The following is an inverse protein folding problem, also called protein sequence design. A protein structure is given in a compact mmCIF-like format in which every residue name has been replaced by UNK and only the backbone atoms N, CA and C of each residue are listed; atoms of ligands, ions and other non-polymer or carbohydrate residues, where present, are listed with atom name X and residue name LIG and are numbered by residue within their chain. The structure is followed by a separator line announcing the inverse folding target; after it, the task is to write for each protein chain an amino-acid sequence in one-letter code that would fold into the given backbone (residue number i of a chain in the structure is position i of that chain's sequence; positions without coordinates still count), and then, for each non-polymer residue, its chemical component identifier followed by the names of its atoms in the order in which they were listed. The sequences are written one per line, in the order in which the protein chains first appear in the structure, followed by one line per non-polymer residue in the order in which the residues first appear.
data_IF_365612846206
#
_entry.id   IF_365612846206
#
_cell.length_a   1.000
_cell.length_b   1.000
_cell.length_c   1.000
_cell.angle_alpha   90.00
_cell.angle_beta   90.00
_cell.angle_gamma   90.00
#
_symmetry.space_group_name_H-M   'P 1'
#
loop_
_entity.id
_entity.type
_entity.pdbx_description
1 polymer ?
#
# COMPACT_ATOMS: atom_id res chain seq x y z
N UNK A 1 1.20 9.02 40.41
CA UNK A 1 -0.32 8.44 40.69
C UNK A 1 -0.51 10.00 40.79
N UNK A 2 -1.56 9.79 39.30
CA UNK A 2 -2.56 10.84 39.51
C UNK A 2 -3.45 10.47 38.10
N UNK A 3 -4.56 9.57 38.48
CA UNK A 3 -5.40 9.16 37.27
C UNK A 3 -6.18 10.04 36.53
N UNK A 4 -6.05 10.04 35.21
CA UNK A 4 -7.07 11.01 34.49
C UNK A 4 -8.01 10.19 33.91
N UNK A 5 -9.10 10.04 34.85
CA UNK A 5 -10.66 9.83 34.17
C UNK A 5 -11.12 10.41 33.45
N UNK A 6 -11.64 9.98 31.75
CA UNK A 6 -12.36 10.90 30.91
C UNK A 6 -13.99 10.03 31.18
N UNK A 7 -14.41 11.01 31.80
CA UNK A 7 -16.08 10.92 31.55
C UNK A 7 -16.38 10.38 30.36
N UNK A 8 -17.00 9.02 30.06
CA UNK A 8 -18.22 8.74 28.81
C UNK A 8 -19.46 9.28 28.93
N UNK A 9 -19.86 10.21 28.01
CA UNK A 9 -20.60 10.81 27.55
C UNK A 9 -21.74 10.11 26.89
N UNK A 10 -22.26 9.28 27.56
CA UNK A 10 -23.65 8.48 26.64
C UNK A 10 -24.35 9.44 26.10
N UNK A 11 -24.65 9.84 24.56
CA UNK A 11 -25.47 10.30 23.87
C UNK A 11 -26.52 9.44 23.59
N UNK A 12 -27.90 9.51 24.81
CA UNK A 12 -28.94 8.99 23.97
C UNK A 12 -29.83 9.56 22.73
N UNK A 13 -29.91 9.08 21.59
CA UNK A 13 -30.78 9.49 20.77
C UNK A 13 -31.73 8.85 21.00
N UNK A 14 -33.00 9.77 21.44
CA UNK A 14 -34.35 9.44 21.40
C UNK A 14 -34.98 9.36 19.96
N UNK A 15 -35.40 8.49 19.23
CA UNK A 15 -36.31 8.66 18.23
C UNK A 15 -37.67 8.90 18.53
N UNK A 16 -38.08 9.95 18.12
CA UNK A 16 -39.66 10.01 18.63
C UNK A 16 -40.34 9.91 16.98
N UNK A 17 -40.84 9.15 17.09
CA UNK A 17 -41.91 8.88 16.06
C UNK A 17 -43.24 9.35 15.96
N UNK A 18 -43.36 10.49 15.22
CA UNK A 18 -44.59 10.77 14.59
C UNK A 18 -45.38 10.29 13.89
N UNK A 19 -46.08 9.41 14.20
CA UNK A 19 -47.53 8.80 13.37
C UNK A 19 -48.33 10.23 13.07
N UNK A 20 -48.09 10.92 11.78
CA UNK A 20 -49.48 11.73 11.51
C UNK A 20 -50.15 10.86 10.56
N UNK A 21 -51.34 10.23 10.67
CA UNK A 21 -52.34 9.86 10.04
C UNK A 21 -52.92 11.30 9.80
N UNK A 22 -52.84 11.06 7.63
CA UNK A 22 -53.64 11.98 7.47
C UNK A 22 -54.84 11.63 7.09
N UNK A 23 -55.79 12.00 6.88
CA UNK A 23 -56.96 11.57 6.14
C UNK A 23 -56.95 11.05 4.82
N UNK A 24 -57.05 9.97 4.03
CA UNK A 24 -57.12 9.26 3.13
C UNK A 24 -58.29 9.99 2.37
N UNK A 25 -58.56 11.17 1.49
CA UNK A 25 -59.54 11.56 0.34
C UNK A 25 -59.50 10.71 -0.48
N UNK A 26 -60.26 9.40 -0.61
CA UNK A 26 -60.55 9.19 -2.25
C UNK A 26 -61.04 9.82 -2.95
N UNK A 27 -60.39 10.61 -3.66
CA UNK A 27 -60.90 10.88 -5.38
C UNK A 27 -60.60 10.32 -6.61
N UNK A 28 -61.56 9.71 -7.01
CA UNK A 28 -62.20 8.78 -8.41
C UNK A 28 -61.67 9.90 -9.37
N UNK A 29 -60.77 9.62 -9.92
CA UNK A 29 -60.06 10.64 -11.28
C UNK A 29 -59.68 9.59 -12.38
N UNK A 30 -60.12 8.96 -13.07
CA UNK A 30 -59.88 8.23 -14.08
C UNK A 30 -59.26 9.70 -15.56
N UNK A 31 -58.08 9.60 -14.77
CA UNK A 31 -57.16 10.48 -15.77
C UNK A 31 -55.64 9.84 -15.99
N UNK A 32 -55.69 9.28 -16.72
CA UNK A 32 -54.43 9.28 -18.38
C UNK A 32 -52.96 9.02 -17.65
N UNK A 33 -53.16 7.46 -17.77
CA UNK A 33 -51.68 6.74 -17.20
C UNK A 33 -50.90 6.78 -18.20
N UNK A 34 -50.94 7.89 -18.83
CA UNK A 34 -49.50 7.99 -19.68
C UNK A 34 -48.43 8.67 -19.40
N UNK A 35 -48.53 9.33 -18.27
CA UNK A 35 -47.66 10.28 -18.29
C UNK A 35 -46.49 10.08 -17.40
N UNK A 36 -46.87 9.15 -16.40
CA UNK A 36 -45.97 8.87 -15.17
C UNK A 36 -45.13 7.47 -15.52
N UNK A 37 -45.32 7.19 -16.63
CA UNK A 37 -44.26 6.12 -16.72
C UNK A 37 -43.07 6.92 -17.82
N UNK A 38 -43.01 7.42 -18.50
CA UNK A 38 -41.87 8.72 -18.94
C UNK A 38 -41.23 9.33 -17.61
N UNK A 39 -41.58 9.41 -16.82
CA UNK A 39 -41.19 10.50 -15.89
C UNK A 39 -40.14 9.58 -15.06
N UNK A 40 -40.87 8.27 -14.31
CA UNK A 40 -40.03 7.42 -14.31
C UNK A 40 -38.92 6.53 -14.50
N UNK A 41 -39.01 6.25 -15.98
CA UNK A 41 -38.03 6.28 -16.77
C UNK A 41 -36.57 7.09 -17.13
N UNK A 42 -37.34 8.35 -16.71
CA UNK A 42 -36.13 9.75 -16.81
C UNK A 42 -35.59 9.57 -15.91
N UNK A 43 -36.52 9.77 -14.72
CA UNK A 43 -35.29 9.53 -13.24
C UNK A 43 -34.42 8.58 -13.22
N UNK A 44 -35.26 7.35 -13.39
CA UNK A 44 -34.43 5.99 -13.59
C UNK A 44 -32.77 6.22 -14.50
N UNK A 45 -32.87 6.78 -15.59
CA UNK A 45 -31.97 7.03 -16.46
C UNK A 45 -30.67 8.11 -15.95
N UNK A 46 -31.54 9.29 -15.22
CA UNK A 46 -30.52 10.06 -14.64
C UNK A 46 -29.97 9.37 -13.53
N UNK A 47 -30.56 8.57 -12.29
CA UNK A 47 -30.00 8.37 -11.01
C UNK A 47 -29.02 7.44 -11.89
N UNK A 48 -28.95 6.35 -12.62
CA UNK A 48 -27.71 5.52 -13.31
C UNK A 48 -26.74 6.49 -14.14
N UNK A 49 -27.11 7.55 -14.47
CA UNK A 49 -26.05 8.60 -14.72
C UNK A 49 -25.20 9.30 -13.60
N UNK A 50 -25.76 9.68 -12.81
CA UNK A 50 -25.55 10.74 -11.45
C UNK A 50 -24.68 9.35 -10.79
N UNK A 51 -25.19 7.84 -10.87
CA UNK A 51 -24.21 6.86 -9.69
C UNK A 51 -22.79 6.35 -10.29
N UNK A 52 -23.41 6.52 -11.71
CA UNK A 52 -21.84 6.65 -13.21
C UNK A 52 -20.85 7.55 -12.56
N UNK A 53 -21.39 8.49 -12.84
CA UNK A 53 -20.40 9.75 -12.32
C UNK A 53 -19.51 10.12 -11.10
N UNK A 54 -20.77 9.50 -9.62
CA UNK A 54 -20.48 9.36 -8.45
C UNK A 54 -18.82 8.02 -8.39
N UNK A 55 -19.31 7.15 -9.13
CA UNK A 55 -18.17 6.32 -8.80
C UNK A 55 -16.81 6.46 -9.60
N UNK A 56 -16.90 7.24 -11.03
CA UNK A 56 -16.39 7.65 -12.08
C UNK A 56 -15.40 8.54 -11.01
N UNK A 57 -15.79 9.49 -10.10
CA UNK A 57 -15.25 10.41 -9.11
C UNK A 57 -14.59 9.80 -7.95
N UNK A 58 -14.79 8.91 -7.47
CA UNK A 58 -14.65 7.78 -6.72
C UNK A 58 -13.03 7.07 -7.04
N UNK A 59 -13.53 6.36 -8.05
CA UNK A 59 -12.03 6.01 -8.66
C UNK A 59 -10.96 7.12 -9.12
N UNK A 60 -11.33 7.93 -9.55
CA UNK A 60 -10.15 8.86 -9.31
C UNK A 60 -9.97 9.36 -8.31
N UNK A 61 -10.79 9.89 -7.12
CA UNK A 61 -10.00 10.29 -5.92
C UNK A 61 -9.17 9.46 -4.92
N UNK A 62 -9.40 7.79 -5.38
CA UNK A 62 -8.70 6.74 -4.92
C UNK A 62 -7.39 6.79 -5.57
N UNK A 63 -7.42 6.48 -6.60
CA UNK A 63 -5.74 6.87 -7.72
C UNK A 63 -4.57 7.86 -7.04
N UNK A 64 -6.06 8.97 -7.16
CA UNK A 64 -5.00 10.09 -6.50
C UNK A 64 -4.22 10.00 -5.27
N UNK A 65 -5.16 9.59 -3.99
CA UNK A 65 -4.88 9.47 -2.68
C UNK A 65 -3.91 8.12 -2.88
N UNK A 66 -3.63 7.34 -3.45
CA UNK A 66 -2.88 6.65 -4.01
C UNK A 66 -1.67 6.77 -4.44
N UNK A 67 -1.84 7.38 -5.57
CA UNK A 67 -0.51 8.63 -6.08
C UNK A 67 0.14 9.27 -4.62
N UNK A 68 -0.75 9.80 -4.06
CA UNK A 68 -0.05 10.90 -2.83
C UNK A 68 0.78 9.61 -2.08
N UNK A 69 0.13 8.57 -1.46
CA UNK A 69 1.23 7.67 -0.76
C UNK A 69 1.88 7.18 -1.28
N UNK A 70 2.64 6.88 -2.37
CA UNK A 70 3.96 6.68 -3.56
C UNK A 70 4.47 8.01 -3.44
N UNK A 71 4.09 8.97 -3.09
CA UNK A 71 5.02 9.99 -2.99
C UNK A 71 5.58 10.64 -1.53
N UNK A 72 5.45 9.90 -0.84
CA UNK A 72 5.68 10.35 0.63
C UNK A 72 6.43 9.90 1.47
N UNK A 73 7.36 8.54 0.91
CA UNK A 73 8.54 8.00 1.45
C UNK A 73 9.94 8.77 0.77
N UNK A 74 10.42 9.34 2.01
CA UNK A 74 12.01 9.91 2.15
C UNK A 74 12.89 8.97 1.78
N UNK A 75 13.71 9.65 0.74
CA UNK A 75 14.92 9.01 -0.39
C UNK A 75 15.60 9.27 1.34
N UNK A 76 16.01 7.25 1.44
CA UNK A 76 17.41 7.20 2.26
C UNK A 76 17.29 7.07 4.23
N UNK A 77 15.65 7.35 4.51
CA UNK A 77 15.35 7.36 5.85
C UNK A 77 14.36 6.46 5.70
N UNK A 78 14.51 5.26 5.43
CA UNK A 78 12.84 4.55 5.66
C UNK A 78 13.44 3.03 6.63
N UNK A 79 14.81 2.94 6.74
CA UNK A 79 15.35 1.39 7.29
C UNK A 79 15.85 2.30 8.42
N UNK A 80 15.20 1.97 9.82
CA UNK A 80 15.88 2.06 10.82
C UNK A 80 17.38 1.33 11.23
N UNK A 81 18.20 1.50 12.00
CA UNK A 81 19.77 0.86 12.72
C UNK A 81 18.66 -0.73 12.51
N UNK A 82 17.72 -0.86 13.52
CA UNK A 82 17.31 -1.53 13.91
C UNK A 82 16.98 -2.98 12.69
N UNK A 83 16.14 -2.29 11.85
CA UNK A 83 16.27 -3.24 10.74
C UNK A 83 17.15 -3.45 9.76
N UNK A 84 17.99 -2.85 9.81
CA UNK A 84 19.45 -2.98 9.46
C UNK A 84 20.15 -4.08 9.74
N UNK A 85 20.23 -3.72 11.24
CA UNK A 85 20.79 -4.82 12.59
C UNK A 85 20.07 -6.32 12.13
N UNK A 86 19.10 -7.00 12.24
CA UNK A 86 18.13 -8.00 11.83
C UNK A 86 18.57 -8.38 10.20
N UNK A 87 18.64 -7.85 9.57
CA UNK A 87 19.10 -8.53 8.27
C UNK A 87 19.86 -9.00 8.12
N UNK A 88 21.08 -8.20 8.94
CA UNK A 88 22.53 -8.57 8.23
C UNK A 88 22.58 -9.82 9.66
N UNK A 89 21.60 -10.02 10.70
CA UNK A 89 21.90 -10.87 11.28
C UNK A 89 21.91 -12.38 11.17
N UNK A 90 20.44 -11.95 10.50
CA UNK A 90 19.52 -13.29 9.83
C UNK A 90 20.58 -13.94 8.23
N UNK A 91 21.48 -12.68 7.28
CA UNK A 91 21.90 -13.25 5.97
C UNK A 91 23.11 -13.89 6.96
N UNK A 92 23.74 -13.38 8.12
CA UNK A 92 25.21 -13.47 8.39
C UNK A 92 25.11 -15.40 9.38
N UNK A 93 23.93 -15.16 9.83
CA UNK A 93 24.05 -16.68 10.12
C UNK A 93 23.39 -17.72 9.67
N UNK A 94 22.63 -17.32 8.70
CA UNK A 94 22.36 -18.26 7.92
C UNK A 94 23.40 -19.02 6.78
N UNK A 95 24.24 -17.90 6.17
CA UNK A 95 25.14 -17.82 4.97
C UNK A 95 26.24 -17.82 5.21
N UNK A 96 26.89 -17.31 6.40
CA UNK A 96 28.18 -17.38 6.83
C UNK A 96 29.06 -18.88 7.26
N UNK A 97 28.37 -19.72 7.85
CA UNK A 97 28.50 -20.90 8.09
C UNK A 97 28.32 -22.52 6.82
N UNK A 98 27.72 -21.45 6.08
CA UNK A 98 27.61 -22.57 5.03
C UNK A 98 28.41 -22.10 3.93
N UNK A 99 29.29 -22.61 2.78
CA UNK A 99 29.90 -22.48 2.03
C UNK A 99 29.02 -22.21 1.04
N UNK A 100 27.76 -21.53 0.78
CA UNK A 100 26.28 -21.81 0.01
C UNK A 100 26.23 -19.98 -0.31
N UNK A 101 26.74 -19.50 -1.23
CA UNK A 101 26.15 -18.22 -1.28
C UNK A 101 24.74 -18.01 -1.50
N UNK A 102 23.64 -17.21 -1.10
CA UNK A 102 22.14 -16.92 -1.75
C UNK A 102 22.42 -17.20 -2.83
N UNK A 103 21.17 -17.32 -3.57
CA UNK A 103 20.79 -17.73 -5.04
C UNK A 103 21.26 -16.16 -5.19
N UNK A 104 21.85 -16.42 -6.47
CA UNK A 104 22.12 -15.01 -7.35
C UNK A 104 23.72 -14.51 -7.35
N UNK A 105 24.17 -15.24 -6.33
CA UNK A 105 25.65 -14.79 -5.71
C UNK A 105 26.51 -15.61 -6.41
N UNK A 106 27.82 -15.18 -7.05
CA UNK A 106 28.99 -16.08 -7.37
C UNK A 106 29.55 -16.79 -6.14
N UNK A 107 29.78 -18.43 -6.40
CA UNK A 107 30.62 -19.27 -5.46
C UNK A 107 31.95 -18.67 -5.48
N UNK A 108 32.59 -17.60 -6.12
CA UNK A 108 34.12 -16.79 -6.08
C UNK A 108 34.37 -16.65 -4.92
N UNK A 109 35.89 -16.81 -4.34
CA UNK A 109 36.47 -16.26 -2.97
C UNK A 109 36.20 -14.73 -2.93
N UNK A 110 35.02 -14.46 -3.29
CA UNK A 110 34.97 -13.30 -3.11
C UNK A 110 33.79 -12.23 -2.71
N UNK A 111 33.27 -13.17 -1.29
CA UNK A 111 32.78 -12.42 -0.45
C UNK A 111 31.12 -13.22 -0.77
N UNK A 112 30.85 -13.50 -2.05
CA UNK A 112 29.71 -13.92 -2.60
C UNK A 112 28.99 -12.74 -3.46
N UNK A 113 29.75 -12.30 -3.72
CA UNK A 113 29.89 -11.04 -4.96
C UNK A 113 29.35 -11.36 -6.05
N UNK A 114 28.11 -10.62 -7.01
CA UNK A 114 27.97 -11.37 -8.28
C UNK A 114 29.62 -10.62 -9.09
N UNK A 115 29.83 -11.42 -10.06
CA UNK A 115 30.89 -11.17 -11.04
C UNK A 115 30.19 -9.61 -11.80
N UNK A 116 31.54 -8.77 -11.61
CA UNK A 116 31.42 -7.67 -12.51
C UNK A 116 30.47 -6.35 -11.80
N UNK A 117 29.73 -6.91 -10.69
CA UNK A 117 28.37 -5.72 -10.00
C UNK A 117 28.99 -5.11 -8.72
N UNK A 118 29.97 -4.20 -8.95
CA UNK A 118 30.66 -3.16 -8.33
C UNK A 118 29.42 -1.97 -8.02
N UNK A 119 28.27 -2.61 -8.77
CA UNK A 119 27.83 -0.99 -9.24
C UNK A 119 26.94 -0.45 -8.29
N UNK A 120 27.53 0.87 -7.31
CA UNK A 120 26.78 1.43 -5.99
C UNK A 120 25.84 1.32 -6.57
N UNK A 121 24.82 0.98 -6.03
CA UNK A 121 23.19 1.15 -5.73
C UNK A 121 23.11 2.63 -4.92
N UNK A 122 22.43 3.13 -5.70
CA UNK A 122 22.28 4.73 -4.91
C UNK A 122 20.98 5.19 -4.39
N UNK A 123 20.44 5.59 -3.21
CA UNK A 123 18.87 5.90 -3.20
C UNK A 123 18.90 6.74 -4.03
N UNK A 124 17.50 7.18 -4.40
CA UNK A 124 17.00 8.60 -5.10
C UNK A 124 17.29 8.11 -6.84
N UNK A 125 18.26 6.87 -6.96
CA UNK A 125 18.44 6.62 -8.53
C UNK A 125 17.51 4.89 -8.72
N UNK A 126 17.12 5.18 -9.73
CA UNK A 126 16.42 3.54 -10.63
C UNK A 126 17.59 2.33 -10.52
N UNK A 127 17.13 1.28 -10.07
CA UNK A 127 18.09 0.41 -10.33
C UNK A 127 18.55 -0.04 -12.06
N UNK A 128 20.09 -0.14 -11.81
CA UNK A 128 20.78 0.05 -12.75
C UNK A 128 20.23 -1.21 -13.48
N UNK A 129 19.67 -0.77 -15.12
CA UNK A 129 19.75 -1.80 -16.09
C UNK A 129 20.47 -3.47 -15.97
N UNK A 130 20.43 -4.24 -16.12
CA UNK A 130 20.92 -5.94 -15.88
C UNK A 130 21.04 -6.03 -14.84
N UNK A 131 20.81 -5.46 -13.87
CA UNK A 131 20.97 -6.24 -12.34
C UNK A 131 19.23 -6.50 -11.83
N UNK A 132 19.77 -7.99 -11.82
CA UNK A 132 18.46 -8.89 -11.23
C UNK A 132 18.15 -8.70 -9.57
N UNK A 133 16.74 -8.50 -9.45
CA UNK A 133 15.88 -8.47 -8.00
C UNK A 133 15.51 -9.69 -8.07
N UNK A 134 15.80 -10.08 -6.94
CA UNK A 134 15.67 -11.20 -5.71
C UNK A 134 14.46 -10.88 -4.73
N UNK A 135 13.65 -12.12 -4.51
CA UNK A 135 12.74 -12.03 -3.88
C UNK A 135 13.72 -12.12 -2.24
N UNK A 136 13.17 -11.13 -1.27
CA UNK A 136 13.61 -11.18 0.25
C UNK A 136 12.97 -12.64 1.06
N UNK A 137 13.41 -12.98 1.55
CA UNK A 137 12.92 -14.37 2.59
C UNK A 137 11.50 -13.79 3.55
N UNK A 138 10.70 -14.44 3.64
CA UNK A 138 9.73 -13.58 4.36
C UNK A 138 10.21 -14.11 6.10
N UNK A 139 10.77 -14.45 6.36
CA UNK A 139 11.31 -14.28 7.82
C UNK A 139 11.94 -12.46 7.31
N UNK A 140 12.53 -12.40 6.97
CA UNK A 140 13.04 -10.97 7.02
C UNK A 140 12.23 -9.51 6.54
N UNK A 141 11.32 -10.42 5.97
CA UNK A 141 10.14 -9.21 5.59
C UNK A 141 9.10 -8.98 7.01
N UNK A 142 8.73 -9.78 7.66
CA UNK A 142 8.48 -9.64 8.71
C UNK A 142 8.44 -8.68 9.91
N UNK A 143 10.31 -8.73 9.87
CA UNK A 143 10.98 -7.97 10.54
C UNK A 143 10.88 -6.83 10.27
N UNK A 144 10.77 -6.29 9.09
CA UNK A 144 10.69 -4.88 8.10
C UNK A 144 9.25 -4.21 8.64
N UNK A 145 9.47 -2.67 8.15
CA UNK A 145 8.11 -1.70 8.26
C UNK A 145 7.57 -2.87 6.92
N UNK A 146 6.21 -2.56 7.39
CA UNK A 146 5.10 -3.17 6.17
C UNK A 146 5.92 -2.45 5.05
N UNK A 147 5.53 -2.55 3.53
CA UNK A 147 6.38 -1.80 2.57
C UNK A 147 5.17 -1.48 2.23
N UNK A 148 4.94 0.63 2.12
CA UNK A 148 4.02 1.21 1.78
C UNK A 148 3.98 1.08 0.39
N UNK A 149 2.22 1.03 0.40
CA UNK A 149 1.78 1.24 -1.24
C UNK A 149 2.52 1.36 -2.42
N UNK A 150 2.68 0.76 -3.39
CA UNK A 150 3.33 0.82 -4.31
C UNK A 150 5.04 0.69 -4.56
N UNK A 151 5.36 0.20 -3.11
CA UNK A 151 6.52 -0.05 -2.86
C UNK A 151 7.05 -1.89 -2.72
N UNK A 152 7.83 -2.27 -3.02
CA UNK A 152 8.26 -3.42 -2.63
C UNK A 152 9.66 -3.70 -2.33
N UNK A 153 10.01 -4.52 -1.31
CA UNK A 153 11.52 -5.01 -0.89
C UNK A 153 11.89 -5.99 -2.60
N UNK A 154 13.32 -5.96 -2.53
CA UNK A 154 13.74 -7.05 -3.44
C UNK A 154 15.74 -6.83 -3.16
N UNK A 155 16.19 -8.14 -3.03
CA UNK A 155 17.48 -8.21 -3.07
C UNK A 155 18.20 -8.21 -3.89
N UNK A 156 19.56 -7.41 -4.16
CA UNK A 156 20.30 -7.55 -5.09
C UNK A 156 21.79 -7.66 -4.64
N UNK A 157 21.99 -8.17 -4.90
CA UNK A 157 23.22 -8.52 -4.71
C UNK A 157 23.17 -9.18 -3.48
N UNK A 158 24.17 -8.18 -2.39
CA UNK A 158 24.38 -8.32 -0.76
C UNK A 158 23.44 -7.56 -0.57
N UNK A 159 22.61 -6.76 -0.66
CA UNK A 159 21.88 -5.87 -0.77
C UNK A 159 20.53 -5.83 -0.37
N UNK A 160 19.63 -5.35 0.23
CA UNK A 160 18.09 -5.22 0.38
C UNK A 160 18.28 -3.64 -0.25
N UNK A 161 16.71 -3.60 -0.91
CA UNK A 161 16.50 -2.24 -1.57
C UNK A 161 14.78 -2.44 -1.16
N UNK A 162 14.37 -1.15 -1.13
CA UNK A 162 12.89 -0.92 -0.55
C UNK A 162 12.80 -0.01 -2.24
N UNK A 163 12.09 -0.70 -3.26
CA UNK A 163 12.04 0.28 -4.50
C UNK A 163 10.76 0.17 -4.81
N UNK A 164 10.16 1.36 -6.08
CA UNK A 164 8.86 1.58 -6.25
C UNK A 164 8.93 1.05 -7.29
N UNK A 165 7.55 0.23 -7.12
CA UNK A 165 7.16 -0.84 -8.28
C UNK A 165 7.01 -0.08 -9.72
N UNK A 166 6.47 1.40 -9.69
CA UNK A 166 6.67 1.72 -11.38
C UNK A 166 7.68 2.06 -11.99
N UNK A 167 8.56 2.45 -11.45
CA UNK A 167 9.86 2.67 -11.98
C UNK A 167 11.42 2.35 -11.84
N UNK A 168 10.94 1.53 -10.63
CA UNK A 168 12.59 0.38 -9.88
C UNK A 168 13.17 1.59 -9.10
N UNK A 169 12.54 2.91 -8.55
CA UNK A 169 13.72 3.92 -8.08
C UNK A 169 13.54 3.19 -6.85
N UNK A 170 14.82 3.37 -6.34
CA UNK A 170 15.27 2.89 -5.22
C UNK A 170 15.41 3.83 -3.94
N UNK A 171 14.77 3.76 -2.69
CA UNK A 171 14.16 4.66 -1.86
C UNK A 171 15.26 5.12 -0.77
N UNK A 172 15.39 3.04 -0.44
CA UNK A 172 16.33 2.71 1.00
C UNK A 172 16.80 1.77 0.45
N UNK A 173 18.24 1.03 0.41
CA UNK A 173 19.08 0.60 1.02
C UNK A 173 19.55 -0.18 1.73
N UNK A 174 19.61 -1.40 2.64
CA UNK A 174 20.61 -2.03 3.44
C UNK A 174 21.74 -2.76 2.62
N UNK A 175 22.75 -2.25 3.17
CA UNK A 175 24.07 -2.62 2.24
C UNK A 175 24.70 -3.78 3.18
N UNK A 176 25.34 -4.44 2.48
CA UNK A 176 26.86 -5.26 3.45
C UNK A 176 25.60 -6.71 4.12
N UNK A 177 24.47 -7.27 3.59
CA UNK A 177 24.00 -8.18 4.13
C UNK A 177 25.25 -9.84 4.73
N UNK A 178 26.07 -9.47 4.44
CA UNK A 178 27.00 -10.64 4.59
C UNK A 178 27.90 -10.18 4.87
N UNK A 179 28.60 -8.91 5.38
CA UNK A 179 29.89 -8.01 5.59
C UNK A 179 29.22 -7.43 7.13
N UNK A 180 29.66 -7.92 8.27
CA UNK A 180 29.02 -7.23 9.62
C UNK A 180 30.00 -6.19 9.34
#
# INVERSE_FOLDING_TARGET
MRSCLIPFRLLTLTLAAALMAGPVLAKDGEGNGRGQGKQREKAEKRWDKDQKHADKRNDKERKRAEKRRVEDVPVGGYFSDQHRGYAREYYTGRYSKAKACPPGLAKKNNGCMPPGQARRLVPGQPVPTGVTLYAVPKQVIVQLPPAPYGYRYARVGNDIVLVRSENQLIVDIIVGLLNP
#
